data_IF_814340116213
#
_entry.id   IF_814340116213
#
_cell.length_a   1.000
_cell.length_b   1.000
_cell.length_c   1.000
_cell.angle_alpha   90.00
_cell.angle_beta   90.00
_cell.angle_gamma   90.00
#
_symmetry.space_group_name_H-M   'P 1'
#
loop_
_entity.id
_entity.type
_entity.pdbx_description
1 polymer ?
#
# COMPACT_ATOMS: atom_id res chain seq x y z
N UNK A 1 2.50 -15.87 -31.26
CA UNK A 1 1.58 -14.34 -31.84
C UNK A 1 1.69 -13.29 -31.05
N UNK A 2 0.61 -13.61 -29.46
CA UNK A 2 0.52 -12.75 -28.07
C UNK A 2 1.45 -12.27 -27.31
N UNK A 3 2.57 -12.66 -27.31
CA UNK A 3 3.74 -12.52 -26.64
C UNK A 3 5.01 -11.07 -26.43
N UNK A 4 4.66 -10.61 -27.71
CA UNK A 4 5.31 -9.97 -28.06
C UNK A 4 4.88 -8.23 -28.02
N UNK A 5 3.52 -8.51 -27.87
CA UNK A 5 2.60 -7.06 -27.41
C UNK A 5 2.42 -6.89 -26.56
N UNK A 6 2.78 -7.57 -25.11
CA UNK A 6 2.39 -7.65 -23.62
C UNK A 6 3.69 -6.92 -22.97
N UNK A 7 4.99 -6.52 -24.17
CA UNK A 7 6.28 -5.80 -23.64
C UNK A 7 6.07 -4.11 -24.04
N UNK A 8 4.95 -3.86 -24.62
CA UNK A 8 4.61 -2.26 -24.64
C UNK A 8 4.14 -1.77 -23.30
N UNK A 9 4.79 -0.49 -23.30
CA UNK A 9 4.26 0.39 -22.52
C UNK A 9 2.30 0.71 -22.62
N UNK A 10 2.14 0.67 -23.73
CA UNK A 10 0.98 0.51 -23.87
C UNK A 10 -0.16 0.08 -23.29
N UNK A 11 0.65 -1.60 -23.63
CA UNK A 11 -0.28 -2.54 -22.98
C UNK A 11 -0.21 -2.67 -21.98
N UNK A 12 1.59 -2.62 -20.99
CA UNK A 12 0.99 -2.18 -19.36
C UNK A 12 0.19 -1.68 -19.01
N UNK A 13 0.29 -0.25 -19.64
CA UNK A 13 -0.58 0.78 -19.08
C UNK A 13 -2.37 0.24 -19.23
N UNK A 14 -2.67 -0.09 -20.28
CA UNK A 14 -3.92 -0.87 -19.89
C UNK A 14 -4.30 -1.68 -19.87
N UNK A 15 -3.48 -2.66 -19.67
CA UNK A 15 -3.63 -4.05 -18.24
C UNK A 15 -4.07 -3.36 -16.99
N UNK A 16 -3.17 -2.17 -16.72
CA UNK A 16 -3.39 -1.37 -14.95
C UNK A 16 -4.77 -0.99 -14.94
N UNK A 17 -5.27 -0.27 -16.37
CA UNK A 17 -6.32 0.31 -16.22
C UNK A 17 -7.59 -0.78 -16.09
N UNK A 18 -7.65 -2.35 -16.52
CA UNK A 18 -8.25 -3.00 -16.25
C UNK A 18 -8.10 -3.20 -15.15
N UNK A 19 -7.24 -3.86 -14.24
CA UNK A 19 -7.30 -3.90 -13.03
C UNK A 19 -7.83 -2.92 -11.52
N UNK A 20 -7.49 -1.99 -12.46
CA UNK A 20 -7.57 -1.03 -11.01
C UNK A 20 -9.15 -0.86 -10.20
N UNK A 21 -10.19 -1.39 -11.17
CA UNK A 21 -11.25 -1.14 -10.49
C UNK A 21 -11.48 -2.67 -9.22
N UNK A 22 -10.83 -3.85 -9.65
CA UNK A 22 -10.86 -4.71 -8.88
C UNK A 22 -10.29 -4.46 -7.75
N UNK A 23 -8.96 -3.90 -7.83
CA UNK A 23 -8.25 -3.76 -6.54
C UNK A 23 -8.72 -2.46 -5.55
N UNK A 24 -10.05 -1.17 -6.09
CA UNK A 24 -10.06 -0.40 -5.33
C UNK A 24 -10.74 -1.18 -4.46
N UNK A 25 -11.97 -2.23 -5.21
CA UNK A 25 -13.06 -2.69 -4.32
C UNK A 25 -12.42 -3.54 -3.27
N UNK A 26 -11.17 -4.63 -3.56
CA UNK A 26 -10.54 -5.11 -2.48
C UNK A 26 -10.09 -4.75 -1.24
N UNK A 27 -9.16 -3.26 -1.84
CA UNK A 27 -8.20 -2.65 -1.01
C UNK A 27 -9.06 -1.62 0.27
N UNK A 28 -10.24 -1.17 -0.54
CA UNK A 28 -10.95 0.12 0.22
C UNK A 28 -10.74 1.36 -0.48
N UNK A 29 -9.24 1.54 -0.72
CA UNK A 29 -8.63 2.59 -1.40
C UNK A 29 -9.52 3.46 -2.31
N UNK A 30 -9.30 5.01 -1.59
CA UNK A 30 -9.62 6.09 -2.62
C UNK A 30 -9.59 6.08 -3.99
N UNK A 31 -10.40 6.30 -5.03
CA UNK A 31 -10.11 6.29 -6.24
C UNK A 31 -8.76 7.06 -6.85
N UNK A 32 -8.20 7.93 -5.83
CA UNK A 32 -7.04 8.76 -6.48
C UNK A 32 -5.85 7.99 -6.26
N UNK A 33 -6.33 7.22 -5.54
CA UNK A 33 -4.88 5.96 -4.76
C UNK A 33 -4.23 5.65 -6.69
N UNK A 34 -2.48 5.67 -6.65
CA UNK A 34 -2.20 5.28 -7.80
C UNK A 34 -2.32 3.28 -7.94
N UNK A 35 -2.43 2.99 -9.14
CA UNK A 35 -2.42 1.67 -9.45
C UNK A 35 -1.57 0.96 -8.86
N UNK A 36 -0.16 1.51 -8.96
CA UNK A 36 0.86 0.66 -8.35
C UNK A 36 1.18 0.74 -6.80
N UNK A 37 0.53 1.99 -6.43
CA UNK A 37 0.26 1.62 -4.82
C UNK A 37 -0.97 0.46 -4.54
N UNK A 38 -2.03 0.68 -5.40
CA UNK A 38 -2.67 -0.65 -4.63
C UNK A 38 -2.57 -2.57 -5.30
N UNK A 39 -1.57 -2.35 -6.29
CA UNK A 39 -0.88 -3.43 -6.22
C UNK A 39 0.02 -3.97 -5.24
N UNK A 40 0.57 -3.46 -4.66
CA UNK A 40 1.00 -3.23 -3.63
C UNK A 40 0.38 -3.61 -2.47
N UNK A 41 -0.72 -2.55 -2.13
CA UNK A 41 -1.50 -2.97 -1.01
C UNK A 41 -2.25 -4.18 -0.88
N UNK A 42 -2.94 -4.64 -1.99
CA UNK A 42 -3.53 -5.59 -2.59
C UNK A 42 -2.62 -7.02 -2.53
N UNK A 43 -1.60 -6.58 -2.49
CA UNK A 43 -0.84 -7.56 -2.60
C UNK A 43 -0.40 -8.86 -3.98
N UNK A 44 -1.42 -7.94 -4.98
CA UNK A 44 -1.56 -8.45 -6.60
C UNK A 44 -0.52 -8.09 -7.44
N UNK A 45 0.10 -8.86 -8.37
CA UNK A 45 1.24 -8.38 -9.14
C UNK A 45 0.18 -7.61 -10.31
N UNK A 46 1.25 -6.47 -10.95
CA UNK A 46 0.55 -6.29 -12.55
C UNK A 46 0.01 -6.80 -12.91
N UNK A 47 -1.13 -7.11 -13.85
CA UNK A 47 -1.37 -8.62 -14.66
C UNK A 47 -0.72 -8.36 -15.55
N UNK A 48 0.17 -7.28 -16.65
CA UNK A 48 0.79 -7.76 -17.70
C UNK A 48 2.24 -8.66 -17.45
N UNK A 49 2.26 -8.42 -15.93
CA UNK A 49 3.68 -9.13 -14.98
C UNK A 49 3.20 -11.00 -14.70
N UNK A 50 1.75 -10.98 -14.71
CA UNK A 50 1.09 -12.41 -13.94
C UNK A 50 0.31 -12.84 -15.76
N UNK A 51 0.07 -12.30 -16.75
CA UNK A 51 -0.18 -12.87 -17.85
C UNK A 51 1.27 -13.17 -18.59
N UNK A 52 2.27 -12.95 -18.18
CA UNK A 52 3.96 -13.15 -18.62
C UNK A 52 4.10 -14.77 -18.06
N UNK A 53 3.74 -14.68 -16.64
CA UNK A 53 4.12 -15.83 -15.56
C UNK A 53 3.00 -17.04 -16.10
N UNK A 54 2.10 -16.79 -16.54
CA UNK A 54 0.63 -17.33 -16.71
C UNK A 54 1.59 -18.17 -18.04
N UNK A 55 1.84 -17.86 -18.99
CA UNK A 55 2.35 -18.19 -20.13
C UNK A 55 3.85 -18.80 -20.04
N UNK A 56 4.91 -18.10 -19.28
CA UNK A 56 5.82 -18.76 -18.86
C UNK A 56 4.96 -20.60 -18.42
N UNK A 57 4.15 -20.22 -17.12
CA UNK A 57 3.95 -21.69 -16.59
C UNK A 57 3.21 -22.51 -17.60
N UNK A 58 2.31 -22.38 -18.41
CA UNK A 58 1.87 -23.34 -19.62
C UNK A 58 3.07 -23.32 -20.50
N UNK A 59 4.12 -22.77 -20.92
CA UNK A 59 5.30 -23.62 -21.53
C UNK A 59 6.25 -24.80 -20.20
N UNK A 60 6.22 -23.79 -19.39
CA UNK A 60 6.81 -25.47 -18.75
C UNK A 60 6.18 -26.72 -18.28
N UNK A 61 4.62 -26.88 -18.80
CA UNK A 61 3.95 -28.16 -19.06
C UNK A 61 4.77 -29.03 -20.32
N UNK A 62 5.35 -28.21 -20.77
CA UNK A 62 5.77 -29.10 -22.13
C UNK A 62 7.08 -29.60 -22.05
N UNK A 63 7.92 -29.01 -20.58
CA UNK A 63 9.01 -29.45 -20.59
C UNK A 63 8.86 -31.23 -19.78
N UNK A 64 10.76 -31.63 -20.15
CA UNK A 64 10.69 -32.80 -18.87
C UNK A 64 10.68 -32.38 -17.36
N UNK A 65 9.90 -33.23 -16.56
CA UNK A 65 9.64 -33.11 -15.32
C UNK A 65 10.74 -32.46 -14.37
N UNK A 66 11.84 -33.07 -14.46
CA UNK A 66 12.99 -32.62 -13.70
C UNK A 66 13.28 -31.22 -13.65
N UNK A 67 12.81 -29.97 -14.67
CA UNK A 67 12.72 -29.12 -15.23
C UNK A 67 12.08 -27.99 -14.88
N UNK A 68 10.86 -28.88 -15.02
CA UNK A 68 9.49 -27.83 -14.85
C UNK A 68 9.13 -27.22 -13.51
N UNK A 69 9.86 -27.69 -12.02
CA UNK A 69 9.87 -26.72 -10.95
C UNK A 69 11.33 -25.62 -11.16
N UNK A 70 12.09 -25.76 -11.46
CA UNK A 70 13.17 -24.72 -12.02
C UNK A 70 12.76 -23.94 -12.99
N UNK A 71 12.45 -24.05 -13.44
CA UNK A 71 11.23 -22.97 -15.08
C UNK A 71 10.25 -22.16 -14.13
N UNK A 72 9.32 -22.80 -13.33
CA UNK A 72 8.37 -22.16 -12.34
C UNK A 72 9.03 -21.02 -11.31
N UNK A 73 10.14 -21.39 -10.66
CA UNK A 73 10.81 -20.77 -9.24
C UNK A 73 11.77 -19.66 -10.46
N UNK A 74 12.25 -19.78 -11.59
CA UNK A 74 12.93 -18.65 -12.26
C UNK A 74 11.82 -17.63 -12.71
N UNK A 75 10.50 -18.08 -13.43
CA UNK A 75 9.22 -17.40 -13.96
C UNK A 75 9.21 -16.42 -12.54
N UNK A 76 8.70 -17.31 -11.71
CA UNK A 76 8.34 -16.54 -10.23
C UNK A 76 9.01 -15.70 -10.36
N UNK A 77 10.58 -15.94 -9.54
CA UNK A 77 11.35 -14.76 -9.62
C UNK A 77 11.82 -13.61 -10.28
N UNK A 78 11.58 -13.57 -11.73
CA UNK A 78 11.69 -12.51 -12.47
C UNK A 78 10.04 -11.60 -12.20
N UNK A 79 8.79 -12.42 -12.48
CA UNK A 79 7.87 -11.89 -11.74
C UNK A 79 8.14 -11.02 -10.70
N UNK A 80 8.58 -11.15 -9.96
CA UNK A 80 9.01 -10.44 -8.33
C UNK A 80 10.19 -9.06 -8.62
N UNK A 81 10.90 -9.61 -9.28
CA UNK A 81 12.17 -8.71 -9.40
C UNK A 81 11.87 -7.86 -10.21
N UNK A 82 10.84 -7.94 -11.32
CA UNK A 82 10.18 -7.09 -12.19
C UNK A 82 9.44 -6.08 -11.94
N UNK A 83 8.56 -6.57 -10.74
CA UNK A 83 8.06 -6.16 -9.86
C UNK A 83 8.34 -4.66 -8.87
N UNK A 84 9.01 -5.53 -8.37
CA UNK A 84 10.16 -4.89 -7.23
C UNK A 84 10.69 -3.53 -7.83
N UNK A 85 11.26 -3.71 -9.33
CA UNK A 85 12.42 -2.69 -10.13
C UNK A 85 11.03 -1.65 -10.18
N UNK A 86 9.94 -2.16 -10.85
CA UNK A 86 8.41 -0.66 -11.24
C UNK A 86 8.02 -0.68 -9.99
N UNK A 87 8.51 -0.77 -8.59
CA UNK A 87 7.83 -0.39 -7.57
C UNK A 87 8.76 0.78 -6.92
N UNK A 88 10.23 0.25 -6.95
CA UNK A 88 11.18 1.41 -6.54
C UNK A 88 11.74 2.50 -7.38
N UNK A 89 11.24 2.39 -8.96
CA UNK A 89 11.74 3.28 -10.08
C UNK A 89 10.30 4.18 -9.85
N UNK A 90 9.12 3.89 -9.15
CA UNK A 90 7.98 4.58 -9.71
C UNK A 90 7.59 6.27 -8.08
N UNK A 91 7.41 7.09 -9.05
CA UNK A 91 7.67 8.10 -8.17
C UNK A 91 5.59 8.30 -7.97
N UNK A 92 4.96 7.80 -7.90
CA UNK A 92 3.50 7.52 -7.90
C UNK A 92 3.60 6.23 -6.52
N UNK A 93 2.69 6.96 -5.32
CA UNK A 93 2.40 6.13 -4.07
C UNK A 93 3.67 5.89 -3.08
N UNK A 94 4.51 6.96 -2.97
CA UNK A 94 5.86 6.97 -2.49
C UNK A 94 6.03 6.89 -0.67
N UNK A 95 4.73 7.18 -0.09
CA UNK A 95 4.11 7.18 1.33
C UNK A 95 3.69 5.28 1.54
N UNK A 96 2.91 4.91 0.59
CA UNK A 96 2.99 3.65 0.16
C UNK A 96 4.39 2.61 0.42
N UNK A 97 5.14 3.09 -0.80
CA UNK A 97 6.51 2.66 -1.10
C UNK A 97 7.58 2.61 0.65
N UNK A 98 7.08 3.77 1.07
CA UNK A 98 7.77 3.55 2.96
C UNK A 98 7.58 2.82 3.76
N UNK A 99 5.46 2.41 3.54
CA UNK A 99 5.20 1.08 4.43
C UNK A 99 5.39 -0.02 3.75
N UNK A 100 5.89 -0.15 2.50
CA UNK A 100 6.24 -1.29 2.24
C UNK A 100 7.33 -1.48 0.74
N UNK A 101 8.65 -0.95 1.28
CA UNK A 101 9.62 -1.19 0.08
C UNK A 101 9.83 -2.19 -0.53
N UNK A 102 9.69 -3.43 0.16
CA UNK A 102 9.97 -4.74 -0.60
C UNK A 102 8.37 -5.46 -0.41
N UNK A 103 8.39 -5.72 -2.08
CA UNK A 103 7.12 -6.47 -2.81
C UNK A 103 7.49 -7.75 -2.29
N UNK A 104 8.60 -8.68 -1.81
CA UNK A 104 8.76 -10.18 -1.52
C UNK A 104 8.20 -10.01 0.05
N UNK A 105 8.24 -9.64 0.81
CA UNK A 105 7.81 -8.84 2.25
C UNK A 105 6.25 -8.94 2.15
N UNK A 106 5.98 -7.94 1.55
CA UNK A 106 4.47 -7.54 1.68
C UNK A 106 3.60 -8.71 1.34
N UNK A 107 3.75 -9.46 0.29
CA UNK A 107 2.87 -10.79 -0.06
C UNK A 107 2.68 -11.89 0.67
N UNK A 108 4.20 -12.09 1.45
CA UNK A 108 4.07 -13.03 2.79
C UNK A 108 3.25 -12.63 4.07
N UNK A 109 3.48 -11.36 4.46
CA UNK A 109 2.15 -10.71 5.09
C UNK A 109 1.07 -10.50 5.07
N UNK A 110 -0.52 -11.39 5.49
CA UNK A 110 -1.90 -11.04 5.38
C UNK A 110 -1.72 -10.11 6.20
N UNK A 111 -2.23 -9.17 5.36
CA UNK A 111 -3.07 -7.47 5.92
C UNK A 111 -4.27 -7.35 5.78
N UNK A 112 -4.88 -7.43 6.92
CA UNK A 112 -6.10 -6.71 7.13
C UNK A 112 -6.65 -5.69 6.53
N UNK A 113 -7.07 -5.28 5.06
CA UNK A 113 -7.85 -4.61 4.49
C UNK A 113 -9.08 -3.82 4.73
N UNK A 114 -9.04 -2.53 4.58
CA UNK A 114 -10.35 -2.06 4.78
C UNK A 114 -9.97 -0.40 4.96
N UNK A 115 -11.66 0.30 4.54
CA UNK A 115 -11.64 1.93 4.26
C UNK A 115 -10.31 2.63 4.67
N UNK A 116 -10.54 2.32 6.05
CA UNK A 116 -9.96 3.47 7.40
C UNK A 116 -8.03 2.72 6.98
N UNK A 117 -8.18 1.81 7.34
CA UNK A 117 -6.17 1.34 7.17
C UNK A 117 -6.11 1.79 5.63
N UNK A 118 -6.50 1.66 4.93
CA UNK A 118 -5.83 2.15 3.46
C UNK A 118 -5.96 3.42 2.74
N UNK A 119 -6.14 4.33 3.97
CA UNK A 119 -5.98 6.14 4.09
C UNK A 119 -4.79 6.15 4.66
N UNK A 120 -4.28 5.14 5.47
CA UNK A 120 -3.28 5.07 6.33
C UNK A 120 -2.14 4.68 5.71
N UNK A 121 -2.18 3.59 4.66
CA UNK A 121 -1.12 3.17 3.72
C UNK A 121 -1.25 3.93 2.01
N UNK A 122 -1.93 4.54 2.37
CA UNK A 122 -1.43 5.14 1.28
C UNK A 122 -1.36 6.60 1.30
N UNK A 123 -1.93 7.10 2.37
CA UNK A 123 -2.01 8.91 2.68
C UNK A 123 -3.23 9.38 1.71
N UNK A 124 -4.27 8.50 0.88
CA UNK A 124 -5.26 9.13 0.81
C UNK A 124 -6.51 8.83 1.23
N UNK A 125 -6.82 9.58 1.65
CA UNK A 125 -8.10 9.91 2.88
C UNK A 125 -8.18 11.38 2.96
N UNK A 126 -9.38 11.53 4.17
CA UNK A 126 -9.53 12.06 4.70
C UNK A 126 -8.58 13.39 5.63
N UNK A 127 -7.35 13.63 5.11
CA UNK A 127 -6.07 14.27 5.86
C UNK A 127 -6.18 15.70 5.24
N UNK A 128 -6.64 16.23 5.82
CA UNK A 128 -6.42 17.96 5.35
C UNK A 128 -5.30 18.52 4.24
N UNK A 129 -4.03 17.95 4.70
CA UNK A 129 -3.40 18.30 3.35
C UNK A 129 -3.73 17.11 2.06
N UNK A 130 -3.76 16.23 2.22
CA UNK A 130 -4.38 15.91 0.75
C UNK A 130 -5.58 16.49 0.18
N UNK A 131 -6.70 16.77 1.14
CA UNK A 131 -7.92 17.53 0.60
C UNK A 131 -7.11 18.92 -0.17
N UNK A 132 -6.60 19.41 0.46
CA UNK A 132 -5.68 20.81 -0.16
C UNK A 132 -5.25 20.35 -0.94
N UNK A 133 -4.29 19.45 -1.22
CA UNK A 133 -3.67 19.13 -2.32
C UNK A 133 -4.65 18.85 -3.43
N UNK A 134 -5.54 18.24 -3.12
CA UNK A 134 -6.75 18.55 -3.98
C UNK A 134 -7.91 19.61 -4.50
N UNK A 135 -7.39 20.24 -3.47
CA UNK A 135 -8.79 21.52 -3.75
C UNK A 135 -9.70 21.91 -3.53
N UNK A 136 -10.16 20.63 -2.21
CA UNK A 136 -11.15 20.22 -1.90
C UNK A 136 -11.15 20.92 -0.02
N UNK A 137 -10.04 21.46 0.13
CA UNK A 137 -10.21 22.17 1.67
C UNK A 137 -9.19 22.93 1.39
N UNK A 138 -9.17 24.67 1.62
CA UNK A 138 -8.76 25.59 1.44
C UNK A 138 -7.57 25.58 2.45
N UNK A 139 -6.75 24.46 3.33
CA UNK A 139 -5.90 24.51 4.19
C UNK A 139 -5.35 23.31 4.36
N UNK A 140 -4.28 22.84 4.55
CA UNK A 140 -4.04 21.80 4.97
C UNK A 140 -3.76 21.46 6.37
N UNK A 141 -3.77 22.35 7.23
CA UNK A 141 -3.73 22.28 8.64
C UNK A 141 -4.49 21.62 9.31
N UNK A 142 -3.78 20.81 10.47
CA UNK A 142 -4.46 20.18 11.18
C UNK A 142 -5.53 21.08 12.11
N UNK A 143 -7.02 20.70 12.69
CA UNK A 143 -7.91 21.41 13.45
C UNK A 143 -7.62 22.08 14.98
N UNK A 144 -6.82 20.77 15.53
CA UNK A 144 -6.17 21.36 16.75
C UNK A 144 -4.78 21.17 16.94
N UNK A 145 -4.30 20.98 15.69
CA UNK A 145 -2.91 20.12 16.30
C UNK A 145 -2.06 21.98 15.24
N UNK A 146 -0.74 21.61 15.63
CA UNK A 146 0.10 22.63 14.48
C UNK A 146 0.98 21.82 13.55
N UNK A 147 0.78 22.57 12.57
CA UNK A 147 1.45 22.09 11.33
C UNK A 147 0.19 21.40 10.47
N UNK A 148 0.45 20.35 8.83
CA UNK A 148 -0.45 20.08 8.26
C UNK A 148 -0.23 18.67 8.55
N UNK A 149 -1.85 18.43 8.29
CA UNK A 149 -2.45 17.27 8.42
C UNK A 149 -2.58 16.23 7.82
N UNK A 150 -1.09 15.65 7.46
CA UNK A 150 -1.08 14.24 6.50
C UNK A 150 -0.81 13.30 8.07
N UNK A 151 -0.67 12.15 6.90
CA UNK A 151 -0.49 10.36 8.11
C UNK A 151 0.37 10.78 8.88
N UNK A 152 1.37 10.93 8.72
CA UNK A 152 2.75 11.23 9.77
C UNK A 152 2.21 11.74 11.26
N UNK A 153 1.49 13.26 11.03
CA UNK A 153 1.02 13.83 11.70
C UNK A 153 0.11 13.01 12.46
N UNK A 154 -0.76 12.69 11.82
CA UNK A 154 -1.36 11.37 12.69
C UNK A 154 -1.23 10.63 13.56
N UNK A 155 -0.72 10.28 12.90
CA UNK A 155 0.11 8.99 13.30
C UNK A 155 1.52 8.81 15.04
N UNK A 156 1.98 10.23 14.57
CA UNK A 156 3.05 10.41 15.65
C UNK A 156 2.87 11.99 16.35
N UNK A 157 2.33 12.60 15.58
CA UNK A 157 2.49 14.29 16.64
C UNK A 157 1.09 15.19 16.63
N UNK A 158 -0.28 14.14 16.28
CA UNK A 158 -1.57 15.06 16.43
C UNK A 158 -1.85 14.56 17.96
N UNK A 159 -2.11 16.09 18.64
CA UNK A 159 -2.41 15.75 20.00
C UNK A 159 -4.33 15.28 20.09
N UNK A 160 -4.86 15.67 19.00
CA UNK A 160 -6.39 14.89 18.78
C UNK A 160 -6.31 13.53 19.10
N UNK A 161 -4.96 12.68 18.80
CA UNK A 161 -4.50 11.47 18.70
C UNK A 161 -3.83 10.79 19.48
N UNK A 162 -3.67 11.38 20.81
CA UNK A 162 -2.17 10.95 21.31
C UNK A 162 -2.68 9.76 22.25
N UNK A 163 -4.10 9.92 23.38
CA UNK A 163 -4.75 9.01 23.62
C UNK A 163 -5.20 7.38 22.83
N UNK A 164 -5.07 7.51 21.44
CA UNK A 164 -5.82 6.81 20.49
C UNK A 164 -4.31 5.95 20.29
N UNK A 165 -3.19 6.99 20.30
CA UNK A 165 -2.00 6.25 19.78
C UNK A 165 -1.66 5.17 21.05
N UNK A 166 -1.33 5.54 21.99
CA UNK A 166 -0.86 4.51 23.15
C UNK A 166 -0.59 3.16 23.02
N UNK A 167 -1.96 2.46 22.52
CA UNK A 167 -1.85 1.05 22.44
C UNK A 167 -0.98 0.80 21.14
N UNK A 168 -1.29 1.50 19.80
CA UNK A 168 -0.14 1.62 18.98
C UNK A 168 1.63 1.31 19.25
N UNK A 169 1.39 2.83 19.86
CA UNK A 169 3.02 2.87 21.10
C UNK A 169 3.68 1.43 21.42
N UNK A 170 2.54 1.57 22.29
CA UNK A 170 2.87 -0.27 23.45
C UNK A 170 2.85 -1.66 22.53
N UNK A 171 2.29 -1.48 21.42
CA UNK A 171 2.08 -3.00 20.22
C UNK A 171 3.82 -2.97 19.86
N UNK A 172 4.06 -1.61 19.45
CA UNK A 172 5.18 -1.21 19.09
C UNK A 172 6.58 -1.52 19.52
N UNK A 173 6.59 -1.34 21.25
CA UNK A 173 7.27 -1.06 22.09
C UNK A 173 7.90 -2.78 22.51
N UNK A 174 6.41 -3.55 22.51
CA UNK A 174 6.60 -4.83 22.74
C UNK A 174 7.02 -5.51 21.23
N UNK A 175 7.33 -5.66 20.37
CA UNK A 175 7.67 -5.73 19.38
C UNK A 175 9.28 -5.49 19.36
N UNK A 176 10.05 -4.78 20.42
CA UNK A 176 11.30 -4.33 20.22
C UNK A 176 11.48 -2.99 19.54
N UNK A 177 10.52 -2.33 19.23
CA UNK A 177 10.66 -1.27 18.26
C UNK A 177 10.51 0.10 19.05
N UNK A 178 11.36 1.02 19.26
CA UNK A 178 11.26 2.42 19.74
C UNK A 178 10.52 3.64 19.01
N UNK A 179 9.79 4.09 20.11
CA UNK A 179 8.73 5.09 20.11
C UNK A 179 9.28 6.82 19.29
N UNK A 180 8.95 7.23 18.56
CA UNK A 180 8.37 6.84 16.90
C UNK A 180 9.92 5.64 16.20
N UNK A 181 8.54 5.24 15.89
CA UNK A 181 9.49 4.05 14.69
C UNK A 181 8.73 4.71 13.68
N UNK A 182 9.86 3.80 12.56
CA UNK A 182 8.91 4.15 11.00
C UNK A 182 7.84 3.28 10.92
N UNK A 183 7.36 3.60 9.80
CA UNK A 183 5.89 2.61 9.77
C UNK A 183 6.12 1.45 9.20
N UNK A 184 6.99 1.49 8.40
CA UNK A 184 7.66 -0.04 7.82
C UNK A 184 7.76 -1.02 8.99
N UNK A 185 7.79 -0.61 10.41
CA UNK A 185 7.81 -1.50 11.65
C UNK A 185 6.22 -1.99 12.00
N UNK A 186 5.90 -0.52 11.55
CA UNK A 186 4.40 -1.03 12.58
C UNK A 186 3.59 -2.11 11.38
N UNK A 187 4.27 -2.48 9.78
CA UNK A 187 2.92 -3.27 8.47
C UNK A 187 4.34 -4.38 8.83
N UNK A 188 5.36 -4.26 9.47
CA UNK A 188 6.17 -5.51 9.47
C UNK A 188 5.90 -6.58 10.45
N UNK A 189 5.13 -6.76 11.66
CA UNK A 189 4.88 -7.48 12.84
C UNK A 189 3.37 -7.45 12.37
N UNK A 190 2.34 -8.91 12.93
CA UNK A 190 0.84 -8.74 13.02
C UNK A 190 0.56 -8.42 14.28
N UNK A 191 1.27 -7.63 15.71
CA UNK A 191 0.82 -7.34 16.29
C UNK A 191 0.89 -5.92 15.96
N UNK A 192 1.79 -5.50 15.52
CA UNK A 192 1.68 -3.94 15.46
C UNK A 192 0.98 -3.74 14.69
N UNK A 193 1.09 -4.14 13.19
CA UNK A 193 -0.20 -4.21 12.53
C UNK A 193 -1.73 -4.14 12.83
N UNK A 194 -2.29 -5.00 13.38
CA UNK A 194 -2.92 -5.11 14.24
C UNK A 194 -3.88 -3.94 15.13
N UNK A 195 -2.45 -3.64 15.64
CA UNK A 195 -2.76 -2.25 16.39
C UNK A 195 -2.59 -1.08 15.24
N UNK A 196 -2.10 -0.79 14.66
CA UNK A 196 -2.20 -0.34 13.41
C UNK A 196 -3.68 0.13 12.73
N UNK A 197 -4.47 -1.19 12.43
CA UNK A 197 -5.45 -1.28 12.17
C UNK A 197 -6.80 -0.57 13.15
N UNK A 198 -6.70 -0.95 13.98
CA UNK A 198 -7.23 -0.68 15.89
C UNK A 198 -7.27 0.93 15.66
N UNK A 199 -5.89 1.62 15.46
CA UNK A 199 -5.77 2.89 15.74
C UNK A 199 -6.45 3.86 14.63
N UNK A 200 -6.20 2.95 12.96
CA UNK A 200 -6.62 3.76 11.90
C UNK A 200 -8.53 3.66 11.94
N UNK A 201 -9.17 3.00 12.66
CA UNK A 201 -10.50 3.12 12.80
C UNK A 201 -11.17 4.06 13.35
N UNK A 202 -10.65 4.40 14.36
CA UNK A 202 -10.57 5.70 15.47
C UNK A 202 -10.36 6.86 14.91
N UNK A 203 -8.95 7.03 14.54
CA UNK A 203 -8.39 8.29 13.92
C UNK A 203 -9.03 8.83 12.55
N UNK A 204 -9.90 7.60 11.72
CA UNK A 204 -10.05 8.43 10.60
C UNK A 204 -11.74 8.98 10.24
N UNK A 205 -12.05 8.63 11.61
CA UNK A 205 -13.33 9.37 11.76
C UNK A 205 -13.44 10.01 13.24
N UNK A 206 -12.38 10.18 14.04
CA UNK A 206 -12.53 10.86 14.98
C UNK A 206 -13.09 12.65 14.43
N UNK A 207 -14.42 12.64 15.49
CA UNK A 207 -15.00 14.04 15.09
C UNK A 207 -13.90 15.08 14.68
N UNK A 208 -14.03 15.90 13.92
CA UNK A 208 -12.82 17.30 14.10
C UNK A 208 -14.33 18.29 14.46
N UNK A 209 -14.05 18.88 15.47
CA UNK A 209 -15.13 19.71 15.70
C UNK A 209 -14.91 20.76 14.99
N UNK A 210 -16.85 21.17 14.32
CA UNK A 210 -16.57 22.36 13.67
C UNK A 210 -15.51 23.32 13.76
N UNK A 211 -15.18 24.18 13.32
CA UNK A 211 -15.09 25.72 13.62
C UNK A 211 -15.72 26.13 13.44
N UNK A 212 -16.33 27.00 15.05
CA UNK A 212 -17.50 27.62 15.22
C UNK A 212 -17.47 28.92 14.35
N UNK A 213 -18.06 28.89 13.37
CA UNK A 213 -18.45 30.31 12.76
C UNK A 213 -18.26 31.60 13.79
#
# INVERSE_FOLDING_TARGET
MWNHALHTKTAERKLGTLQRKALIGITGAYRSTSTAALQVLAGIPPLDLELKWMAAKEDAKNLPVGFRADTLILATTKLLDTWQSRWTASEKGRWTHECFPDIRNRIKLPIALGHEIAQFLTGHGNFQSKLAELGLRPTPHCSRGNGNEDVRHVLYDCVIHEVHRASLELAANREGFLWPTEIRNLVSRKATYEALVKFAKVAAYLERPQAAN
#
